data_IF_735936538088
#
_entry.id   IF_735936538088
#
_cell.length_a   1.000
_cell.length_b   1.000
_cell.length_c   1.000
_cell.angle_alpha   90.00
_cell.angle_beta   90.00
_cell.angle_gamma   90.00
#
_symmetry.space_group_name_H-M   'P 1'
#
loop_
_entity.id
_entity.type
_entity.pdbx_description
1 polymer ?
#
# COMPACT_ATOMS: atom_id res chain seq x y z
N UNK A 1 26.70 24.10 10.45
CA UNK A 1 25.69 22.71 11.68
C UNK A 1 24.12 23.16 11.56
N UNK A 2 23.60 22.21 10.78
CA UNK A 2 22.79 22.43 10.39
C UNK A 2 21.89 21.19 11.78
N UNK A 3 21.08 21.92 13.01
CA UNK A 3 20.47 21.40 14.22
C UNK A 3 19.74 20.51 13.19
N UNK A 4 19.30 19.50 13.35
CA UNK A 4 19.09 18.83 12.95
C UNK A 4 16.88 18.33 13.85
N UNK A 5 16.06 19.77 13.98
CA UNK A 5 14.46 19.97 14.05
C UNK A 5 14.56 18.20 14.54
N UNK A 6 14.69 17.12 13.62
CA UNK A 6 13.57 15.98 13.59
C UNK A 6 14.64 14.95 14.80
N UNK A 7 15.63 15.50 15.37
CA UNK A 7 16.44 14.78 16.77
C UNK A 7 15.27 15.71 17.91
N UNK A 8 15.39 16.75 18.23
CA UNK A 8 14.62 17.12 19.27
C UNK A 8 13.63 16.81 19.59
N UNK A 9 12.46 16.50 18.51
CA UNK A 9 11.00 16.17 18.36
C UNK A 9 11.51 14.52 18.60
N UNK A 10 12.01 13.72 18.42
CA UNK A 10 12.17 12.71 18.86
C UNK A 10 12.72 12.71 20.23
N UNK A 11 13.67 13.30 20.87
CA UNK A 11 13.77 13.20 22.11
C UNK A 11 12.66 13.83 23.21
N UNK A 12 11.53 14.20 23.16
CA UNK A 12 10.75 14.42 23.55
C UNK A 12 10.68 15.54 24.70
N UNK A 13 11.93 16.23 24.57
CA UNK A 13 12.11 17.51 25.41
C UNK A 13 10.94 18.13 26.01
N UNK A 14 10.81 19.15 26.40
CA UNK A 14 9.90 20.19 26.85
C UNK A 14 10.85 21.05 26.17
N UNK A 15 10.79 21.78 24.91
CA UNK A 15 11.94 22.95 24.71
C UNK A 15 11.36 23.76 23.66
N UNK A 16 11.30 24.93 24.51
CA UNK A 16 10.86 26.28 23.45
C UNK A 16 11.79 26.54 22.87
N UNK A 17 11.45 26.73 21.36
CA UNK A 17 12.30 27.22 20.53
C UNK A 17 11.48 28.74 19.32
N UNK A 18 12.28 29.66 19.82
CA UNK A 18 12.44 30.90 18.71
C UNK A 18 12.18 30.45 17.68
N UNK A 19 11.23 30.39 16.57
CA UNK A 19 11.81 30.71 15.05
C UNK A 19 10.39 31.64 14.48
N UNK A 20 10.94 32.05 13.34
CA UNK A 20 10.68 32.98 12.22
C UNK A 20 8.90 32.41 11.83
N UNK A 21 8.36 33.38 11.45
CA UNK A 21 7.14 32.76 10.99
C UNK A 21 7.61 32.27 9.52
N UNK A 22 8.35 32.54 8.80
CA UNK A 22 8.74 32.32 7.35
C UNK A 22 9.01 30.42 7.12
N UNK A 23 9.60 30.25 8.67
CA UNK A 23 10.63 29.16 8.62
C UNK A 23 9.24 28.11 9.08
N UNK A 24 8.49 28.14 9.76
CA UNK A 24 7.26 27.29 9.92
C UNK A 24 6.02 27.61 9.16
N UNK A 25 6.15 27.96 7.81
CA UNK A 25 5.50 28.09 6.63
C UNK A 25 6.62 26.98 6.00
N UNK A 26 7.77 27.13 5.23
CA UNK A 26 8.65 26.49 5.05
C UNK A 26 8.43 24.91 6.04
N UNK A 27 8.66 24.46 6.74
CA UNK A 27 8.78 23.18 7.54
C UNK A 27 7.33 22.69 7.12
N UNK A 28 5.76 23.19 7.16
CA UNK A 28 4.78 22.87 6.98
C UNK A 28 4.94 22.33 5.39
N UNK A 29 5.06 23.46 4.69
CA UNK A 29 5.34 22.76 3.09
C UNK A 29 6.55 21.73 3.09
N UNK A 30 7.28 21.48 3.57
CA UNK A 30 8.02 20.21 3.93
C UNK A 30 7.48 19.09 4.39
N UNK A 31 6.53 19.52 5.46
CA UNK A 31 6.00 18.08 5.88
C UNK A 31 5.08 17.68 4.62
N UNK A 32 4.10 19.00 4.25
CA UNK A 32 3.06 18.34 3.57
C UNK A 32 4.06 17.26 1.97
N UNK A 33 4.96 17.80 1.32
CA UNK A 33 5.93 17.47 -0.02
C UNK A 33 6.17 16.04 0.46
N UNK A 34 6.91 15.67 1.86
CA UNK A 34 6.96 14.51 2.02
C UNK A 34 6.46 13.74 2.54
N UNK A 35 4.85 13.88 2.34
CA UNK A 35 3.93 13.07 2.77
C UNK A 35 2.84 12.88 1.61
N UNK A 36 2.89 13.73 0.66
CA UNK A 36 2.48 13.62 -0.89
C UNK A 36 3.29 12.70 -1.32
N UNK A 37 4.76 12.38 -1.31
CA UNK A 37 6.18 12.09 -2.16
C UNK A 37 5.78 10.05 -1.61
N UNK A 38 5.48 10.52 -0.28
CA UNK A 38 5.78 8.81 0.36
C UNK A 38 4.28 8.08 0.08
N UNK A 39 3.26 9.17 0.12
CA UNK A 39 1.99 8.62 -0.65
C UNK A 39 1.76 8.17 -2.33
N UNK A 40 2.72 9.27 -3.17
CA UNK A 40 2.72 8.83 -4.54
C UNK A 40 3.65 7.26 -4.86
N UNK A 41 4.74 7.53 -3.84
CA UNK A 41 5.55 5.79 -4.42
C UNK A 41 4.39 4.79 -3.70
N UNK A 42 3.70 4.62 -2.72
CA UNK A 42 2.32 3.84 -2.02
C UNK A 42 1.74 3.20 -3.76
N UNK A 43 1.41 4.84 -4.87
CA UNK A 43 -0.09 4.87 -5.10
C UNK A 43 0.49 3.95 -6.37
N UNK A 44 1.58 4.53 -7.04
CA UNK A 44 2.88 4.47 -8.21
C UNK A 44 2.74 2.61 -7.99
N UNK A 45 3.18 2.22 -6.77
CA UNK A 45 3.40 0.17 -6.79
C UNK A 45 1.54 -0.02 -6.96
N UNK A 46 0.97 0.89 -6.33
CA UNK A 46 -0.57 -0.21 -6.39
C UNK A 46 -1.33 0.22 -8.04
N UNK A 47 -0.74 1.27 -9.16
CA UNK A 47 -1.04 1.48 -10.24
C UNK A 47 -0.21 0.27 -10.74
N UNK A 48 0.83 -0.51 -10.77
CA UNK A 48 1.54 -1.03 -11.20
C UNK A 48 0.83 -2.69 -11.11
N UNK A 49 0.22 -2.97 -12.32
CA UNK A 49 -0.42 -4.19 -11.89
C UNK A 49 0.51 -5.39 -11.88
N UNK A 50 0.28 -5.86 -10.28
CA UNK A 50 1.67 -7.07 -10.47
C UNK A 50 0.58 -8.48 -10.25
N UNK A 51 1.45 -9.23 -10.49
CA UNK A 51 0.79 -10.92 -11.21
C UNK A 51 1.45 -11.54 -9.78
N UNK A 52 0.21 -12.38 -9.56
CA UNK A 52 1.02 -13.64 -8.23
C UNK A 52 0.01 -15.07 -8.35
N UNK A 53 0.80 -15.96 -7.84
CA UNK A 53 1.05 -17.09 -8.36
C UNK A 53 -0.44 -17.61 -7.21
N UNK A 54 -1.12 -18.31 -8.00
CA UNK A 54 -1.81 -19.14 -6.38
C UNK A 54 -1.42 -19.18 -5.48
N UNK A 55 0.06 -20.15 -5.22
CA UNK A 55 0.40 -19.91 -3.94
C UNK A 55 1.04 -18.93 -3.42
N UNK A 56 1.36 -17.63 -4.13
CA UNK A 56 1.50 -16.30 -3.06
C UNK A 56 0.03 -16.09 -3.03
N UNK A 57 -0.39 -15.80 -3.56
CA UNK A 57 -2.13 -15.28 -3.02
C UNK A 57 -2.94 -16.31 -2.05
N UNK A 58 -2.65 -17.84 -1.76
CA UNK A 58 -2.91 -18.37 -1.55
C UNK A 58 -2.21 -17.98 0.88
N UNK A 59 -1.13 -17.57 0.46
CA UNK A 59 -0.84 -17.68 1.69
C UNK A 59 -0.79 -16.11 2.04
N UNK A 60 -0.20 -14.68 1.30
CA UNK A 60 -0.81 -13.50 1.52
C UNK A 60 -2.35 -13.35 1.85
N UNK A 61 -3.25 -13.76 1.42
CA UNK A 61 -4.93 -13.89 2.09
C UNK A 61 -5.59 -14.94 2.41
N UNK A 62 -4.69 -15.86 2.44
CA UNK A 62 -5.52 -17.19 3.89
C UNK A 62 -6.56 -18.00 2.66
N UNK A 63 -6.39 -17.89 1.42
CA UNK A 63 -7.67 -18.79 0.57
C UNK A 63 -6.84 -19.78 0.36
N UNK A 64 -7.54 -21.10 0.13
CA UNK A 64 -7.41 -22.42 -0.01
C UNK A 64 -7.21 -22.49 -1.61
N UNK A 65 -6.38 -23.17 -2.44
CA UNK A 65 -6.18 -23.38 -3.59
C UNK A 65 -7.33 -23.88 -4.22
N UNK A 66 -8.12 -24.76 -3.91
CA UNK A 66 -9.21 -24.98 -4.19
C UNK A 66 -10.58 -23.94 -4.30
N UNK A 67 -10.18 -23.20 -3.66
CA UNK A 67 -11.13 -22.00 -3.52
C UNK A 67 -11.06 -21.08 -4.51
N UNK A 68 -9.36 -20.90 -4.93
CA UNK A 68 -8.64 -20.29 -6.50
C UNK A 68 -9.44 -21.07 -7.77
N UNK A 69 -9.41 -22.05 -7.51
CA UNK A 69 -9.68 -23.34 -8.69
C UNK A 69 -11.37 -22.79 -9.01
N UNK A 70 -11.70 -22.73 -7.98
CA UNK A 70 -13.43 -22.37 -8.19
C UNK A 70 -13.71 -21.31 -8.55
N UNK A 71 -12.96 -20.26 -8.04
CA UNK A 71 -13.37 -18.92 -9.11
C UNK A 71 -12.85 -18.82 -10.40
N UNK A 72 -11.68 -19.65 -10.62
CA UNK A 72 -11.35 -19.59 -11.81
C UNK A 72 -12.53 -19.96 -12.77
N UNK A 73 -12.73 -21.29 -12.00
CA UNK A 73 -13.46 -22.14 -13.12
C UNK A 73 -15.44 -21.55 -13.29
N UNK A 74 -15.41 -20.26 -12.50
CA UNK A 74 -16.58 -19.73 -12.48
C UNK A 74 -16.80 -18.49 -12.70
N UNK A 75 -15.34 -17.88 -13.55
CA UNK A 75 -14.98 -16.96 -13.75
C UNK A 75 -14.96 -15.53 -12.58
N UNK A 76 -15.24 -15.74 -11.32
CA UNK A 76 -14.97 -14.53 -10.28
C UNK A 76 -13.43 -14.16 -10.29
N UNK A 77 -12.71 -15.02 -10.85
CA UNK A 77 -11.35 -14.22 -10.44
C UNK A 77 -10.46 -15.24 -11.74
N UNK A 78 -10.09 -14.76 -13.58
CA UNK A 78 -9.28 -15.25 -14.29
C UNK A 78 -8.14 -15.10 -14.25
N UNK A 79 -7.60 -16.25 -14.79
CA UNK A 79 -6.12 -16.92 -14.23
C UNK A 79 -5.50 -16.52 -15.94
N UNK A 80 -4.35 -15.70 -15.90
CA UNK A 80 -3.69 -15.29 -16.77
C UNK A 80 -2.38 -16.52 -16.61
N UNK A 81 -1.65 -17.13 -17.94
CA UNK A 81 -0.89 -17.83 -17.73
C UNK A 81 0.44 -17.30 -18.73
N UNK A 82 1.68 -17.31 -17.90
CA UNK A 82 2.65 -16.65 -18.75
C UNK A 82 3.71 -17.95 -18.52
N UNK A 83 3.75 -18.17 -19.58
CA UNK A 83 4.92 -19.72 -19.90
C UNK A 83 4.64 -20.66 -19.40
N UNK A 84 2.98 -20.86 -19.63
CA UNK A 84 2.06 -22.05 -18.88
C UNK A 84 2.00 -22.11 -17.45
N UNK A 85 2.58 -20.95 -16.75
CA UNK A 85 2.32 -20.79 -14.92
C UNK A 85 1.03 -19.91 -15.11
N UNK A 86 0.41 -20.50 -14.43
CA UNK A 86 -1.03 -19.15 -13.75
C UNK A 86 -0.89 -18.64 -12.99
N UNK A 87 -0.93 -17.11 -13.15
CA UNK A 87 -0.55 -16.06 -12.36
C UNK A 87 -2.51 -15.82 -12.11
N UNK A 88 -2.53 -14.51 -11.14
CA UNK A 88 -3.61 -13.92 -11.03
C UNK A 88 -3.39 -12.01 -10.65
N UNK A 89 -4.16 -11.47 -11.46
CA UNK A 89 -3.93 -10.15 -11.06
C UNK A 89 -4.24 -9.82 -9.60
N UNK A 90 -3.16 -9.03 -8.93
CA UNK A 90 -3.44 -8.82 -7.48
C UNK A 90 -5.00 -7.92 -7.15
N UNK A 91 -5.12 -6.41 -8.38
CA UNK A 91 -6.11 -5.81 -8.30
C UNK A 91 -7.20 -6.58 -8.29
N UNK A 92 -7.74 -7.43 -9.18
CA UNK A 92 -8.72 -8.64 -9.39
C UNK A 92 -8.79 -9.26 -7.63
N UNK A 93 -7.59 -9.71 -7.44
CA UNK A 93 -7.62 -10.83 -6.45
C UNK A 93 -8.42 -9.72 -4.69
N UNK A 94 -7.71 -8.31 -5.21
CA UNK A 94 -8.37 -7.32 -3.71
C UNK A 94 -9.48 -6.88 -4.26
N UNK A 95 -10.45 -6.88 -5.37
CA UNK A 95 -11.43 -6.56 -5.32
C UNK A 95 -12.12 -7.73 -5.16
N UNK A 96 -12.16 -9.09 -5.21
CA UNK A 96 -13.47 -9.80 -4.50
C UNK A 96 -12.93 -10.52 -3.02
N UNK A 97 -11.80 -10.00 -3.15
CA UNK A 97 -11.86 -9.97 -1.22
C UNK A 97 -12.71 -9.09 -0.16
N UNK A 98 -12.60 -7.74 -1.33
CA UNK A 98 -13.32 -6.47 -0.73
C UNK A 98 -14.48 -6.63 -0.79
N UNK A 99 -15.16 -6.97 -2.15
CA UNK A 99 -16.13 -7.56 -2.16
C UNK A 99 -16.98 -8.15 -1.10
N UNK A 100 -16.67 -9.22 -0.52
CA UNK A 100 -16.56 -9.85 0.29
C UNK A 100 -16.93 -9.40 2.13
N UNK A 101 -16.78 -8.22 1.93
CA UNK A 101 -16.26 -7.38 3.34
C UNK A 101 -17.57 -6.54 3.21
N UNK A 102 -18.09 -5.66 2.43
CA UNK A 102 -19.18 -4.95 2.10
C UNK A 102 -20.68 -5.85 2.51
N UNK A 103 -20.72 -6.89 2.47
CA UNK A 103 -22.32 -7.97 2.69
C UNK A 103 -22.18 -8.30 4.24
N UNK A 104 -21.41 -7.82 4.97
CA UNK A 104 -21.06 -8.18 6.11
C UNK A 104 -21.22 -7.11 7.54
N UNK A 105 -21.86 -6.08 6.67
CA UNK A 105 -22.40 -4.72 7.64
C UNK A 105 -23.72 -4.30 7.55
#
# INVERSE_FOLDING_TARGET
MSADIQELIKNGADVSVTIKTTDLINFADYLISRKVKALEEVVINDKAESYMTPRQVSEKYNVNLSTLWRWNKKGYLTTIEFGGSRRYRTSAVKAILNSGKEKAK
#
